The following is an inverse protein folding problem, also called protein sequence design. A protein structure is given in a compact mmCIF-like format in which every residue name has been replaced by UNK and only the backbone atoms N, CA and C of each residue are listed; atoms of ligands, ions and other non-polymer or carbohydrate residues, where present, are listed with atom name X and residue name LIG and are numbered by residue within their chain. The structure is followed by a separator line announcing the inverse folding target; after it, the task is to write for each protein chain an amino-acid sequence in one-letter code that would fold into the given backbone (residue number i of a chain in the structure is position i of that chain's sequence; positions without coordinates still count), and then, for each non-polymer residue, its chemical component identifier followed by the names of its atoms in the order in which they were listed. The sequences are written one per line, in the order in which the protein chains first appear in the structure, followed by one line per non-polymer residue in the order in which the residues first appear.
data_IF_636618954118
#
_entry.id   IF_636618954118
#
_cell.length_a   1.000
_cell.length_b   1.000
_cell.length_c   1.000
_cell.angle_alpha   90.00
_cell.angle_beta   90.00
_cell.angle_gamma   90.00
#
_symmetry.space_group_name_H-M   'P 1'
#
loop_
_entity.id
_entity.type
_entity.pdbx_description
1 polymer ?
#
# COMPACT_ATOMS: atom_id res chain seq x y z
N UNK A 1 -24.54 5.71 -6.15
CA UNK A 1 -22.68 6.03 -5.45
C UNK A 1 -22.17 5.08 -6.66
N UNK A 2 -20.96 5.92 -7.22
CA UNK A 2 -20.38 5.10 -8.53
C UNK A 2 -19.39 4.08 -7.52
N UNK A 3 -19.43 3.07 -8.44
CA UNK A 3 -18.52 2.17 -8.25
C UNK A 3 -16.98 2.17 -7.98
N UNK A 4 -17.09 3.69 -8.62
CA UNK A 4 -15.18 3.94 -8.56
C UNK A 4 -15.15 4.15 -7.06
N UNK A 5 -15.89 4.95 -5.87
CA UNK A 5 -15.94 5.01 -4.47
C UNK A 5 -16.07 3.51 -4.16
N UNK A 6 -15.54 2.80 -4.09
CA UNK A 6 -15.83 1.61 -3.40
C UNK A 6 -14.34 0.66 -3.37
N UNK A 7 -13.35 1.14 -4.85
CA UNK A 7 -12.23 0.69 -5.27
C UNK A 7 -11.29 1.38 -4.11
N UNK A 8 -10.45 0.66 -3.40
CA UNK A 8 -9.54 1.59 -2.59
C UNK A 8 -8.19 1.20 -3.52
N UNK A 9 -7.82 2.34 -4.51
CA UNK A 9 -6.35 2.20 -4.77
C UNK A 9 -5.27 3.69 -4.26
N UNK A 10 -4.29 3.06 -4.18
CA UNK A 10 -3.05 3.64 -3.89
C UNK A 10 -1.84 3.50 -4.57
N UNK A 11 -1.10 3.93 -4.95
CA UNK A 11 0.56 4.10 -5.51
C UNK A 11 1.55 4.98 -4.28
N UNK A 12 2.25 3.54 -3.76
CA UNK A 12 3.07 3.99 -3.25
C UNK A 12 4.46 4.25 -3.64
N UNK A 13 5.53 5.24 -3.67
CA UNK A 13 7.01 4.93 -4.16
C UNK A 13 7.94 4.20 -2.71
N UNK A 14 9.04 3.49 -3.21
CA UNK A 14 10.09 3.21 -1.94
C UNK A 14 10.68 4.49 -2.10
N UNK A 15 11.40 4.95 -0.62
CA UNK A 15 12.04 5.72 -0.29
C UNK A 15 11.35 6.86 -0.15
N UNK A 16 10.29 7.08 -0.72
CA UNK A 16 9.61 8.31 -0.21
C UNK A 16 8.12 8.23 0.36
N UNK A 17 7.21 6.94 -0.15
CA UNK A 17 6.22 6.96 0.48
C UNK A 17 5.97 5.87 1.59
N UNK A 18 6.93 5.16 1.62
CA UNK A 18 7.46 3.61 2.67
C UNK A 18 8.75 3.43 2.09
N UNK A 19 9.34 2.70 3.30
CA UNK A 19 10.86 2.94 3.40
C UNK A 19 11.58 3.88 3.61
N UNK A 20 10.89 4.85 4.10
CA UNK A 20 11.83 6.16 4.32
C UNK A 20 13.12 6.16 5.07
N UNK A 21 13.82 6.49 4.22
CA UNK A 21 15.87 6.14 5.20
C UNK A 21 16.38 4.93 4.66
N UNK A 22 15.28 4.51 3.63
CA UNK A 22 16.45 3.46 3.10
C UNK A 22 17.18 3.68 1.94
N UNK A 23 18.30 3.30 2.25
CA UNK A 23 19.55 3.83 1.21
C UNK A 23 19.20 3.08 -0.06
N UNK A 24 18.91 1.78 0.19
CA UNK A 24 18.47 1.00 -1.01
C UNK A 24 17.16 0.56 -1.64
N UNK A 25 16.22 1.16 -1.01
CA UNK A 25 14.44 1.27 -1.75
C UNK A 25 14.49 3.00 -1.73
N UNK A 26 15.62 4.10 -1.86
CA UNK A 26 15.48 5.46 -2.30
C UNK A 26 16.11 5.22 -3.71
N UNK A 27 16.95 4.71 -3.78
CA UNK A 27 17.73 4.47 -5.44
C UNK A 27 17.22 3.16 -6.16
N UNK A 28 16.48 2.43 -5.91
CA UNK A 28 15.75 0.99 -6.47
C UNK A 28 14.33 2.05 -7.31
N UNK A 29 13.66 2.95 -6.60
CA UNK A 29 12.29 3.58 -6.83
C UNK A 29 11.13 2.42 -6.98
N UNK A 30 11.42 1.47 -6.59
CA UNK A 30 9.90 0.23 -6.41
C UNK A 30 8.71 0.63 -6.18
N UNK A 31 7.56 0.28 -6.99
CA UNK A 31 6.26 0.95 -6.10
C UNK A 31 5.62 -0.27 -6.12
N UNK A 32 4.94 0.01 -4.79
CA UNK A 32 4.10 -0.43 -4.16
C UNK A 32 2.29 -0.10 -4.53
N UNK A 33 1.74 -0.96 -4.57
CA UNK A 33 0.03 -1.24 -4.82
C UNK A 33 -0.08 -1.41 -3.85
N UNK A 34 -1.22 -0.59 -3.27
CA UNK A 34 -2.61 -1.15 -1.97
C UNK A 34 -3.94 -0.89 -2.89
N UNK A 35 -4.23 -1.99 -3.19
CA UNK A 35 -5.99 -2.13 -3.70
C UNK A 35 -6.60 -3.03 -3.11
N UNK A 36 -7.56 -2.48 -2.71
CA UNK A 36 -9.03 -3.35 -1.79
C UNK A 36 -10.51 -2.27 -1.85
N UNK A 37 -11.14 -2.74 -1.02
CA UNK A 37 -12.63 -2.43 -1.08
C UNK A 37 -13.11 -1.98 -0.12
N UNK A 38 -13.40 -0.55 0.17
CA UNK A 38 -13.66 0.64 0.76
C UNK A 38 -15.00 -0.02 2.02
N UNK A 39 -15.97 -0.80 0.89
CA UNK A 39 -16.84 -1.23 1.93
C UNK A 39 -16.56 -2.54 2.89
N UNK A 40 -15.70 -3.59 2.52
CA UNK A 40 -15.55 -4.08 3.57
C UNK A 40 -14.19 -4.05 4.11
N UNK A 41 -13.46 -2.95 3.80
CA UNK A 41 -11.95 -2.86 4.49
C UNK A 41 -10.88 -3.70 3.93
N UNK A 42 -11.16 -4.23 3.43
CA UNK A 42 -9.93 -5.03 2.87
C UNK A 42 -9.27 -5.17 1.91
N UNK A 43 -7.82 -4.98 1.65
CA UNK A 43 -6.68 -4.54 1.22
C UNK A 43 -5.76 -5.36 0.89
N UNK A 44 -5.39 -6.08 -0.32
CA UNK A 44 -4.48 -6.53 -0.65
C UNK A 44 -2.92 -5.18 -1.37
N UNK A 45 -2.15 -5.75 -0.94
CA UNK A 45 -0.61 -4.92 -0.95
C UNK A 45 -0.18 -5.98 -2.45
N UNK A 46 0.55 -5.33 -3.07
CA UNK A 46 1.44 -5.65 -4.16
C UNK A 46 2.58 -5.91 -4.82
N UNK A 47 3.41 -5.96 -4.53
CA UNK A 47 5.06 -5.87 -5.09
C UNK A 47 5.33 -4.75 -3.57
N UNK A 48 5.02 -5.82 -2.23
CA UNK A 48 5.64 -4.95 -1.45
C UNK A 48 7.40 -5.32 -1.27
N UNK A 49 8.22 -4.70 -2.36
CA UNK A 49 9.30 -3.76 -2.04
C UNK A 49 9.72 -3.11 -1.25
N UNK A 50 10.61 -3.75 0.33
CA UNK A 50 10.91 -3.12 1.45
C UNK A 50 10.12 -2.83 1.98
N UNK A 51 10.54 -2.54 3.33
CA UNK A 51 9.76 -2.08 4.63
C UNK A 51 7.65 -2.60 4.72
N UNK A 52 7.60 -3.71 4.17
CA UNK A 52 6.67 -4.39 4.40
C UNK A 52 5.33 -3.82 5.77
N UNK A 53 5.85 -3.30 6.76
CA UNK A 53 5.42 -3.06 7.99
C UNK A 53 5.16 -1.55 7.53
N UNK A 54 5.84 -0.55 7.14
CA UNK A 54 5.13 0.43 6.55
C UNK A 54 4.02 0.40 5.33
N UNK A 55 4.08 -0.39 4.64
CA UNK A 55 2.83 -0.48 4.18
C UNK A 55 1.41 -1.17 4.73
N UNK A 56 1.58 -1.87 6.28
CA UNK A 56 0.48 -2.39 6.63
C UNK A 56 -0.18 -0.95 7.54
N UNK A 57 1.04 -0.43 7.92
CA UNK A 57 1.00 0.66 9.06
C UNK A 57 0.31 1.82 8.15
N UNK A 58 0.07 2.06 6.84
CA UNK A 58 -0.25 2.92 5.99
C UNK A 58 -1.99 2.72 6.02
N UNK A 59 -2.26 1.26 5.58
CA UNK A 59 -3.61 0.72 5.53
C UNK A 59 -4.62 0.94 6.36
N UNK A 60 -3.71 0.16 8.22
CA UNK A 60 -4.33 0.27 9.21
C UNK A 60 -4.65 2.18 9.52
N UNK A 61 -3.53 3.07 8.89
CA UNK A 61 -4.09 4.30 8.61
C UNK A 61 -5.38 5.16 8.29
N UNK A 62 -5.75 3.92 6.45
CA UNK A 62 -6.50 4.45 5.93
C UNK A 62 -7.72 3.84 6.59
N UNK A 63 -7.92 2.77 7.59
CA UNK A 63 -9.21 2.09 7.99
C UNK A 63 -9.31 1.09 6.99
N UNK A 64 -8.37 0.17 6.66
CA UNK A 64 -8.37 -1.02 5.75
C UNK A 64 -7.27 -2.18 6.53
N UNK A 65 -7.69 -3.39 6.53
CA UNK A 65 -6.94 -4.37 6.96
C UNK A 65 -6.45 -5.09 5.82
N UNK A 66 -5.10 -5.98 5.94
CA UNK A 66 -4.48 -6.25 5.21
C UNK A 66 -4.99 -8.05 5.10
N UNK A 67 -5.80 -8.44 3.78
CA UNK A 67 -6.35 -9.07 3.69
C UNK A 67 -5.07 -10.48 2.37
N UNK A 68 -4.56 -9.58 1.98
CA UNK A 68 -3.62 -10.18 1.01
C UNK A 68 -2.49 -9.47 0.75
N UNK A 69 -1.66 -10.64 0.19
CA UNK A 69 -0.06 -9.73 -0.14
C UNK A 69 0.36 -10.59 -1.61
N UNK A 70 1.03 -10.45 -2.45
CA UNK A 70 1.45 -10.55 -4.17
C UNK A 70 2.24 -10.50 -4.36
#
# INVERSE_FOLDING_TARGET
MSDSDRLYFRQLLSGRDFAVGDMIAAQMRNFAYLIGDRQTGDCVVVDPAYAAGDLVDRLEADDMHLSGCW
#
